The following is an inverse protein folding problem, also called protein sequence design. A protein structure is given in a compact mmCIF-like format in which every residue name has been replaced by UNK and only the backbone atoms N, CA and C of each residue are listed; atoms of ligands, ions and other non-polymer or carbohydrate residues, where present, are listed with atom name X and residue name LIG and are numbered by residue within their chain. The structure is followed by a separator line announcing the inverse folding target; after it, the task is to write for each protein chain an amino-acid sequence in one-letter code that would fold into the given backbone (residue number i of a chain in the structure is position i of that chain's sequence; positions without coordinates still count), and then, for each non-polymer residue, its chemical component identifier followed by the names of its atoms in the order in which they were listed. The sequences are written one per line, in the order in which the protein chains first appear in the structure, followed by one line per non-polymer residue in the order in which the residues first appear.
data_IF_455847954274
#
_entry.id   IF_455847954274
#
_cell.length_a   1.000
_cell.length_b   1.000
_cell.length_c   1.000
_cell.angle_alpha   90.00
_cell.angle_beta   90.00
_cell.angle_gamma   90.00
#
_symmetry.space_group_name_H-M   'P 1'
#
loop_
_entity.id
_entity.type
_entity.pdbx_description
1 polymer ?
#
# COMPACT_ATOMS: atom_id res chain seq x y z
N UNK A 1 16.58 -18.26 11.09
CA UNK A 1 15.28 -18.39 10.84
C UNK A 1 15.15 -19.28 9.71
N UNK A 2 13.97 -19.83 8.86
CA UNK A 2 13.60 -20.19 7.93
C UNK A 2 13.14 -19.17 6.73
N UNK A 3 13.93 -18.00 5.95
CA UNK A 3 13.30 -17.10 5.64
C UNK A 3 12.46 -17.11 4.43
N UNK A 4 11.79 -18.68 4.14
CA UNK A 4 10.56 -18.60 3.36
C UNK A 4 8.99 -18.68 4.57
N UNK A 5 9.19 -18.79 5.79
CA UNK A 5 7.86 -18.01 6.04
C UNK A 5 7.99 -17.01 7.28
N UNK A 6 6.69 -16.93 7.28
CA UNK A 6 6.26 -15.63 8.28
C UNK A 6 6.60 -15.92 9.59
N UNK A 7 6.77 -15.12 10.40
CA UNK A 7 6.83 -15.58 12.20
C UNK A 7 5.90 -14.31 12.40
N UNK A 8 5.04 -14.84 13.64
CA UNK A 8 4.42 -13.76 14.45
C UNK A 8 5.22 -13.22 15.69
N UNK A 9 4.50 -11.94 16.16
CA UNK A 9 5.02 -11.33 17.30
C UNK A 9 4.66 -12.25 18.09
N UNK A 10 5.84 -12.05 19.77
CA UNK A 10 4.96 -12.97 21.05
C UNK A 10 3.90 -12.37 21.34
N UNK A 11 3.32 -13.91 21.38
CA UNK A 11 1.60 -13.73 21.90
C UNK A 11 0.47 -13.57 21.28
N UNK A 12 1.41 -13.61 19.83
CA UNK A 12 0.10 -13.00 18.69
C UNK A 12 -0.62 -14.59 17.77
N UNK A 13 -2.04 -14.76 17.78
CA UNK A 13 -2.09 -16.16 17.75
C UNK A 13 -3.00 -16.01 16.37
N UNK A 14 -2.86 -15.99 15.25
CA UNK A 14 -3.55 -15.58 14.00
C UNK A 14 -4.78 -16.14 13.61
N UNK A 15 -5.97 -15.78 13.51
CA UNK A 15 -6.98 -16.57 13.31
C UNK A 15 -8.09 -17.15 12.39
N UNK A 16 -7.79 -17.85 11.33
CA UNK A 16 -8.34 -18.25 10.13
C UNK A 16 -9.82 -17.99 10.03
N UNK A 17 -10.05 -16.96 9.07
CA UNK A 17 -11.29 -16.64 8.54
C UNK A 17 -11.45 -16.80 7.40
N UNK A 18 -12.51 -17.63 6.79
CA UNK A 18 -13.07 -18.51 5.44
C UNK A 18 -12.65 -17.11 4.60
N UNK A 19 -13.96 -16.28 4.69
CA UNK A 19 -14.46 -15.20 3.86
C UNK A 19 -13.44 -14.44 3.44
N UNK A 20 -12.24 -13.78 4.45
CA UNK A 20 -10.98 -12.96 4.70
C UNK A 20 -10.10 -14.05 3.97
N UNK A 21 -9.54 -15.19 4.07
CA UNK A 21 -8.66 -15.97 3.13
C UNK A 21 -9.62 -15.80 1.58
N UNK A 22 -10.38 -15.57 0.91
CA UNK A 22 -11.32 -15.77 0.11
C UNK A 22 -11.05 -14.54 -0.56
N UNK A 23 -10.90 -13.50 0.56
CA UNK A 23 -10.39 -11.79 0.06
C UNK A 23 -8.89 -12.05 -0.57
N UNK A 24 -8.27 -12.51 0.64
CA UNK A 24 -7.00 -12.32 0.57
C UNK A 24 -6.50 -13.37 -0.90
N UNK A 25 -7.04 -14.11 -1.44
CA UNK A 25 -6.42 -14.89 -2.70
C UNK A 25 -7.37 -14.14 -3.98
N UNK A 26 -8.47 -13.54 -3.58
CA UNK A 26 -8.74 -13.02 -4.81
C UNK A 26 -8.09 -11.25 -5.20
N UNK A 27 -7.23 -11.20 -4.10
CA UNK A 27 -6.60 -9.71 -4.13
C UNK A 27 -5.53 -10.01 -4.97
N UNK A 28 -5.08 -11.35 -4.78
CA UNK A 28 -3.45 -11.84 -5.09
C UNK A 28 -3.87 -12.86 -6.71
N UNK A 29 -5.21 -12.60 -6.99
CA UNK A 29 -5.26 -13.12 -8.38
C UNK A 29 -5.07 -14.69 -8.00
N UNK A 30 -4.88 -15.49 -7.06
CA UNK A 30 -5.00 -17.05 -6.83
C UNK A 30 -6.10 -17.86 -6.61
N UNK A 31 -5.65 -19.18 -7.11
CA UNK A 31 -6.70 -20.14 -7.29
C UNK A 31 -6.59 -20.53 -6.37
N UNK A 32 -7.42 -20.66 -5.53
CA UNK A 32 -7.36 -21.21 -3.99
C UNK A 32 -7.74 -23.27 -4.06
N UNK A 33 -7.29 -23.83 -4.88
CA UNK A 33 -7.59 -25.55 -5.07
C UNK A 33 -6.00 -25.08 -5.46
N UNK A 34 -5.06 -24.39 -6.06
CA UNK A 34 -3.93 -24.78 -6.99
C UNK A 34 -2.93 -24.10 -6.19
N UNK A 35 -2.36 -22.50 -6.12
CA UNK A 35 -1.93 -21.32 -5.65
C UNK A 35 -2.79 -20.47 -4.72
N UNK A 36 -3.47 -20.81 -3.88
CA UNK A 36 -3.69 -20.37 -2.56
C UNK A 36 -3.23 -20.11 -1.44
N UNK A 37 -3.36 -19.06 -0.99
CA UNK A 37 -2.71 -18.66 0.28
C UNK A 37 -3.40 -19.68 1.17
N UNK A 38 -2.03 -19.62 2.34
CA UNK A 38 -2.16 -20.14 3.84
C UNK A 38 -2.34 -19.25 4.76
N UNK A 39 -3.05 -19.83 5.96
CA UNK A 39 -3.59 -19.02 7.07
C UNK A 39 -2.15 -18.14 7.60
N UNK A 40 -1.03 -18.50 7.64
CA UNK A 40 0.37 -17.88 7.77
C UNK A 40 1.54 -17.38 6.86
N UNK A 41 0.18 -17.11 5.65
CA UNK A 41 1.22 -16.42 4.55
C UNK A 41 1.02 -14.91 5.05
N UNK A 42 1.97 -13.76 4.71
CA UNK A 42 1.63 -12.58 4.92
C UNK A 42 0.76 -11.66 4.34
N UNK A 43 0.30 -12.22 2.85
CA UNK A 43 -1.13 -11.65 2.08
C UNK A 43 -2.41 -12.03 2.96
N UNK A 44 -2.15 -13.12 3.74
CA UNK A 44 -3.55 -13.42 4.44
C UNK A 44 -3.60 -12.67 5.95
N UNK A 45 -1.93 -13.12 6.74
CA UNK A 45 -1.96 -12.38 8.18
C UNK A 45 -2.23 -10.61 7.95
N UNK A 46 -1.57 -9.68 7.00
CA UNK A 46 -2.24 -8.57 6.70
C UNK A 46 -3.59 -8.09 6.88
N UNK A 47 -4.45 -8.73 6.34
CA UNK A 47 -5.99 -8.81 6.57
C UNK A 47 -6.91 -8.79 7.64
N UNK A 48 -6.34 -10.40 8.00
CA UNK A 48 -6.56 -10.89 9.62
C UNK A 48 -7.27 -10.07 10.43
N UNK A 49 -6.31 -9.20 11.04
CA UNK A 49 -6.28 -8.38 12.37
C UNK A 49 -7.86 -7.18 12.22
N UNK A 50 -7.70 -6.88 10.91
CA UNK A 50 -7.99 -5.38 10.53
C UNK A 50 -9.90 -5.49 9.28
N UNK A 51 -9.81 -6.93 8.95
CA UNK A 51 -10.86 -7.03 8.10
C UNK A 51 -11.70 -8.24 8.57
N UNK A 52 -12.98 -7.83 8.59
CA UNK A 52 -14.17 -8.70 9.53
C UNK A 52 -15.06 -9.31 7.95
N UNK A 53 -15.71 -10.24 8.29
CA UNK A 53 -16.35 -11.40 6.80
C UNK A 53 -17.55 -10.20 6.18
N UNK A 54 -17.93 -9.01 6.95
CA UNK A 54 -18.58 -8.01 5.95
C UNK A 54 -17.96 -7.18 4.74
N UNK A 55 -17.15 -7.12 5.19
CA UNK A 55 -15.79 -6.36 4.81
C UNK A 55 -15.48 -6.98 3.54
N UNK A 56 -14.74 -7.92 3.77
CA UNK A 56 -14.11 -9.65 2.94
C UNK A 56 -15.71 -9.81 1.72
N UNK A 57 -16.39 -9.86 2.26
CA UNK A 57 -17.54 -10.10 1.52
C UNK A 57 -17.72 -9.06 0.54
N UNK A 58 -18.15 -7.66 0.64
CA UNK A 58 -18.15 -6.49 -0.15
C UNK A 58 -17.13 -6.31 -0.89
N UNK A 59 -15.79 -6.24 -0.40
CA UNK A 59 -14.41 -6.44 -1.48
C UNK A 59 -14.19 -7.21 -2.27
N UNK A 60 -15.10 -8.50 -1.96
CA UNK A 60 -14.45 -9.64 -3.08
C UNK A 60 -15.96 -9.04 -3.88
N UNK A 61 -17.28 -8.68 -3.80
CA UNK A 61 -17.73 -8.07 -4.91
C UNK A 61 -17.41 -7.39 -5.76
N UNK A 62 -16.45 -6.28 -5.16
CA UNK A 62 -16.17 -4.85 -5.86
C UNK A 62 -15.27 -5.64 -6.82
N UNK A 63 -14.75 -7.08 -7.01
CA UNK A 63 -13.71 -7.42 -7.56
C UNK A 63 -12.14 -6.53 -7.81
N UNK A 64 -11.37 -7.45 -8.17
CA UNK A 64 -9.75 -7.19 -8.63
C UNK A 64 -9.66 -5.88 -9.59
N UNK A 65 -9.20 -4.69 -8.65
CA UNK A 65 -8.62 -3.50 -9.42
C UNK A 65 -9.87 -2.95 -10.45
N UNK A 66 -11.00 -3.04 -10.26
CA UNK A 66 -12.06 -2.70 -10.90
C UNK A 66 -12.76 -1.07 -10.36
N UNK A 67 -13.20 -0.19 -11.03
CA UNK A 67 -13.56 0.90 -10.07
C UNK A 67 -15.40 0.80 -10.25
N UNK A 68 -15.69 0.89 -9.20
CA UNK A 68 -16.54 0.35 -8.52
C UNK A 68 -17.82 1.72 -7.43
N UNK A 69 -18.64 2.05 -7.86
CA UNK A 69 -19.10 3.30 -6.47
C UNK A 69 -20.15 1.99 -6.10
N UNK A 70 -20.48 2.31 -4.51
CA UNK A 70 -21.50 1.92 -3.88
C UNK A 70 -22.64 1.42 -4.27
N UNK A 71 -23.41 1.90 -5.15
CA UNK A 71 -24.76 1.74 -5.85
C UNK A 71 -24.69 0.48 -6.69
N UNK A 72 -23.88 0.73 -7.55
CA UNK A 72 -23.21 -0.69 -8.57
C UNK A 72 -23.02 -2.28 -7.52
N UNK A 73 -22.48 -2.18 -6.13
CA UNK A 73 -22.16 -2.75 -5.11
C UNK A 73 -23.30 -3.63 -4.92
N UNK A 74 -24.32 -2.55 -4.18
CA UNK A 74 -25.81 -2.63 -3.61
C UNK A 74 -26.64 -3.66 -4.86
N UNK A 75 -26.26 -3.46 -6.02
CA UNK A 75 -26.76 -3.61 -6.75
C UNK A 75 -26.71 -5.29 -6.67
N UNK A 76 -25.56 -5.94 -6.87
CA UNK A 76 -24.45 -7.09 -7.04
C UNK A 76 -24.96 -7.85 -5.89
N UNK A 77 -24.73 -6.94 -4.70
CA UNK A 77 -25.21 -7.80 -3.13
C UNK A 77 -26.33 -7.94 -2.71
N UNK A 78 -27.00 -7.23 -3.46
CA UNK A 78 -28.73 -7.21 -3.09
C UNK A 78 -28.96 -6.67 -2.01
N UNK A 79 -27.97 -6.01 -1.28
CA UNK A 79 -27.77 -5.22 0.04
C UNK A 79 -28.41 -3.29 -0.52
N UNK A 80 -28.25 -2.81 0.66
CA UNK A 80 -28.50 -1.56 0.59
C UNK A 80 -26.88 -0.33 0.47
N UNK A 81 -27.29 0.15 -0.21
CA UNK A 81 -26.24 1.68 -0.75
C UNK A 81 -25.19 1.61 0.25
N UNK A 82 -26.07 2.56 1.53
CA UNK A 82 -25.62 2.98 2.38
C UNK A 82 -24.57 1.90 3.43
N UNK A 83 -24.90 0.46 2.91
CA UNK A 83 -23.87 -0.51 3.83
C UNK A 83 -22.77 -0.86 2.99
N UNK A 84 -23.18 -0.51 1.87
CA UNK A 84 -22.00 -1.27 0.73
C UNK A 84 -21.15 0.08 0.81
N UNK A 85 -21.39 1.21 1.14
CA UNK A 85 -20.54 2.53 0.99
C UNK A 85 -19.99 2.26 2.63
N UNK A 86 -20.60 1.74 3.45
CA UNK A 86 -20.12 2.07 4.74
C UNK A 86 -18.64 1.20 4.98
N UNK A 87 -19.24 -0.47 4.17
CA UNK A 87 -18.51 -1.34 4.56
C UNK A 87 -16.87 -0.80 3.41
N UNK A 88 -17.39 -0.51 2.63
CA UNK A 88 -16.09 -0.06 1.28
C UNK A 88 -15.48 0.87 1.91
N UNK A 89 -15.50 2.11 2.53
CA UNK A 89 -15.03 2.96 3.68
C UNK A 89 -14.39 1.97 4.77
N UNK A 90 -14.84 1.59 5.17
CA UNK A 90 -13.95 0.53 6.43
C UNK A 90 -12.72 0.03 5.66
N UNK A 91 -12.99 -0.51 4.39
CA UNK A 91 -12.14 -1.19 3.57
C UNK A 91 -10.97 -0.06 3.30
N UNK A 92 -11.32 1.38 2.77
CA UNK A 92 -10.66 1.98 2.67
C UNK A 92 -9.93 3.07 3.78
N UNK A 93 -10.34 2.99 5.02
CA UNK A 93 -9.19 3.48 6.00
C UNK A 93 -8.67 2.57 6.02
N UNK A 94 -8.49 0.92 6.06
CA UNK A 94 -8.23 -0.02 6.70
C UNK A 94 -6.74 -0.02 5.65
N UNK A 95 -6.98 -0.04 4.09
CA UNK A 95 -5.82 0.53 3.51
C UNK A 95 -5.92 -0.95 2.36
N UNK A 96 -7.05 -1.64 2.24
CA UNK A 96 -7.00 -2.58 0.73
C UNK A 96 -7.67 -2.30 -0.41
N UNK A 97 -8.80 -0.49 -0.30
CA UNK A 97 -9.36 -0.35 -1.03
C UNK A 97 -8.95 1.32 -1.36
N UNK A 98 -9.02 1.94 -2.69
CA UNK A 98 -8.66 3.35 -2.86
C UNK A 98 -10.45 3.85 -2.55
N UNK A 99 -10.43 5.35 -1.97
CA UNK A 99 -11.50 5.67 -2.37
C UNK A 99 -11.37 7.55 -2.97
N UNK A 100 -11.64 7.72 -4.28
CA UNK A 100 -11.72 8.85 -4.32
C UNK A 100 -13.51 9.67 -5.43
N UNK A 101 -13.39 11.03 -5.54
CA UNK A 101 -14.18 11.33 -5.95
C UNK A 101 -14.13 11.61 -8.13
N UNK A 102 -15.03 10.30 -8.62
CA UNK A 102 -14.92 10.31 -10.11
C UNK A 102 -16.02 11.04 -10.40
N UNK A 103 -16.61 11.94 -11.05
CA UNK A 103 -17.79 12.56 -11.77
C UNK A 103 -18.89 12.68 -10.94
N UNK A 104 -17.98 13.39 -9.66
CA UNK A 104 -18.77 13.94 -7.83
C UNK A 104 -19.66 12.84 -7.47
N UNK A 105 -19.22 11.53 -7.61
CA UNK A 105 -19.42 9.94 -7.07
C UNK A 105 -18.28 9.97 -6.08
N UNK A 106 -18.03 9.14 -5.08
CA UNK A 106 -17.68 8.15 -4.32
C UNK A 106 -17.60 6.64 -5.64
N UNK A 107 -16.16 6.81 -5.72
CA UNK A 107 -15.77 5.37 -6.74
C UNK A 107 -14.52 4.81 -6.08
N UNK A 108 -14.55 3.48 -5.79
CA UNK A 108 -13.51 2.62 -4.90
C UNK A 108 -13.22 1.31 -5.99
N UNK A 109 -11.93 0.89 -5.76
CA UNK A 109 -11.29 0.52 -5.91
C UNK A 109 -9.77 -0.26 -5.52
N UNK A 110 -9.78 -1.78 -5.55
CA UNK A 110 -8.16 -2.33 -4.13
C UNK A 110 -7.16 -1.92 -5.39
N UNK A 111 -6.12 -1.62 -4.74
CA UNK A 111 -4.79 -1.47 -5.47
C UNK A 111 -4.49 -3.04 -6.29
N UNK A 112 -3.75 -2.07 -7.42
CA UNK A 112 -3.05 -3.53 -8.05
C UNK A 112 -2.40 -4.52 -7.62
N UNK A 113 -1.90 -4.40 -6.71
CA UNK A 113 -0.70 -5.25 -6.10
C UNK A 113 -0.89 -5.29 -4.42
N UNK A 114 0.09 -6.27 -3.86
CA UNK A 114 0.64 -6.33 -2.47
C UNK A 114 1.71 -5.20 -2.50
N UNK A 115 2.56 -5.11 -2.43
CA UNK A 115 3.52 -4.18 -2.78
C UNK A 115 3.71 -3.80 -4.23
N UNK A 116 4.42 -2.55 -4.72
CA UNK A 116 3.70 -1.27 -4.24
C UNK A 116 2.23 -1.59 -4.30
N UNK A 117 1.35 -0.91 -2.98
CA UNK A 117 -0.01 -0.93 -2.56
C UNK A 117 -0.58 -1.37 -1.41
N UNK A 118 -1.06 -2.44 -1.17
CA UNK A 118 -2.05 -2.96 -0.32
C UNK A 118 -1.32 -2.93 0.74
N UNK A 119 -0.09 -3.73 0.86
CA UNK A 119 0.07 -3.47 2.24
C UNK A 119 0.77 -2.33 2.93
N UNK A 120 1.78 -1.57 1.86
CA UNK A 120 2.40 -0.41 2.30
C UNK A 120 1.05 0.58 2.52
N UNK A 121 -0.07 0.64 1.84
CA UNK A 121 -1.47 1.45 2.48
C UNK A 121 -1.75 1.10 3.71
N UNK A 122 -2.15 0.01 3.97
CA UNK A 122 -2.52 -0.96 5.34
C UNK A 122 -1.22 0.00 6.61
N UNK A 123 -0.05 -0.30 6.28
CA UNK A 123 1.08 0.28 7.39
C UNK A 123 1.07 1.87 7.35
N UNK A 124 0.90 2.21 6.51
CA UNK A 124 0.66 4.21 5.95
C UNK A 124 0.09 4.60 7.33
N UNK A 125 -0.94 3.46 7.52
CA UNK A 125 -2.20 4.37 8.51
C UNK A 125 -1.49 3.83 9.75
N UNK A 126 -1.32 4.66 10.57
CA UNK A 126 -0.68 4.64 11.89
C UNK A 126 -1.34 3.72 13.23
N UNK A 127 -2.64 4.44 12.75
CA UNK A 127 -3.96 3.74 13.71
C UNK A 127 -3.70 1.90 13.59
N UNK A 128 -3.67 1.78 12.72
CA UNK A 128 -3.54 0.20 12.14
C UNK A 128 -2.32 -0.15 12.78
N UNK A 129 -0.82 0.30 12.75
CA UNK A 129 -0.19 -0.23 12.97
C UNK A 129 0.26 -0.05 14.90
N UNK A 130 -0.39 0.70 15.21
CA UNK A 130 -0.78 0.95 16.60
C UNK A 130 -1.22 -0.16 17.17
N UNK A 131 -3.02 -0.18 16.55
CA UNK A 131 -3.99 -1.15 17.01
C UNK A 131 -3.35 -2.66 16.84
N UNK A 132 -2.78 -2.71 15.72
CA UNK A 132 -2.44 -4.39 15.59
C UNK A 132 -1.21 -4.35 14.94
N UNK A 133 -0.01 -4.31 15.92
CA UNK A 133 1.34 -4.67 15.27
C UNK A 133 2.31 -5.83 14.30
N UNK A 134 1.02 -6.61 14.16
CA UNK A 134 1.36 -7.47 13.19
C UNK A 134 1.33 -7.56 11.57
N UNK A 135 0.80 -6.11 11.38
CA UNK A 135 0.11 -5.50 9.80
C UNK A 135 1.58 -5.29 9.15
N UNK A 136 2.91 -4.53 10.34
CA UNK A 136 4.34 -4.76 10.18
C UNK A 136 5.10 -5.82 9.94
N UNK A 137 4.75 -7.16 11.03
CA UNK A 137 5.49 -8.08 10.56
C UNK A 137 5.02 -9.41 9.21
N UNK A 138 3.94 -8.44 9.05
CA UNK A 138 3.35 -9.07 7.52
C UNK A 138 4.65 -8.65 5.93
N UNK A 139 4.21 -7.40 6.26
CA UNK A 139 4.91 -6.24 5.67
C UNK A 139 6.01 -6.77 5.38
N UNK A 140 7.34 -6.76 6.19
CA UNK A 140 8.34 -7.39 6.49
C UNK A 140 8.73 -8.68 5.69
N UNK A 141 7.57 -9.72 5.69
CA UNK A 141 8.16 -11.14 5.81
C UNK A 141 7.17 -11.16 3.95
N UNK A 142 6.78 -9.92 3.88
CA UNK A 142 6.52 -10.36 2.51
C UNK A 142 7.63 -10.19 1.25
N UNK A 143 8.39 -9.04 2.26
CA UNK A 143 9.56 -8.43 1.25
C UNK A 143 10.35 -9.37 1.21
N UNK A 144 10.60 -10.43 2.44
CA UNK A 144 11.64 -11.20 3.11
C UNK A 144 11.43 -12.69 2.02
N UNK A 145 9.40 -12.85 2.00
CA UNK A 145 9.24 -14.33 1.78
C UNK A 145 9.43 -14.09 -0.15
N UNK A 146 8.53 -13.50 -0.18
CA UNK A 146 8.17 -13.07 -1.67
C UNK A 146 8.99 -12.36 -2.69
N UNK A 147 9.98 -11.16 -1.95
CA UNK A 147 11.11 -10.83 -2.61
C UNK A 147 12.04 -11.36 -3.51
N UNK A 148 12.77 -12.36 -2.88
CA UNK A 148 13.89 -13.30 -4.16
C UNK A 148 12.94 -13.84 -4.99
N UNK A 149 11.56 -14.38 -4.54
CA UNK A 149 11.33 -14.73 -6.19
C UNK A 149 10.49 -13.88 -7.64
N UNK A 150 10.66 -13.02 -6.74
CA UNK A 150 10.11 -11.53 -7.89
C UNK A 150 11.58 -11.14 -8.54
N UNK A 151 12.48 -11.42 -8.05
CA UNK A 151 13.90 -10.82 -8.62
C UNK A 151 14.42 -11.31 -9.87
N UNK A 152 14.34 -10.70 -11.28
CA UNK A 152 14.49 -10.91 -12.25
C UNK A 152 13.54 -11.20 -13.04
N UNK A 153 12.16 -11.14 -12.61
CA UNK A 153 10.60 -11.50 -13.78
C UNK A 153 10.67 -10.02 -14.19
N UNK A 154 11.33 -8.82 -14.16
CA UNK A 154 11.00 -7.63 -14.87
C UNK A 154 12.14 -7.53 -15.70
N UNK A 155 11.68 -6.49 -16.51
CA UNK A 155 12.97 -6.41 -17.53
C UNK A 155 13.66 -5.08 -16.79
N UNK A 156 15.26 -5.13 -17.24
CA UNK A 156 15.44 -3.92 -16.37
C UNK A 156 14.74 -2.86 -16.38
N UNK A 157 14.75 -1.43 -15.70
CA UNK A 157 13.51 -0.28 -15.42
C UNK A 157 12.24 -0.30 -15.30
N UNK A 158 12.05 -1.63 -15.46
CA UNK A 158 10.25 -1.80 -15.20
C UNK A 158 9.85 -2.91 -14.40
N UNK A 159 10.78 -2.31 -13.45
CA UNK A 159 10.26 -2.67 -11.91
C UNK A 159 8.84 -1.91 -11.19
N UNK A 160 8.43 -3.06 -10.69
CA UNK A 160 7.00 -2.42 -9.87
C UNK A 160 7.58 -1.34 -8.87
N UNK A 161 8.56 -1.63 -8.36
CA UNK A 161 9.39 -0.40 -7.51
C UNK A 161 10.56 -0.26 -8.50
N UNK A 162 10.65 1.28 -8.82
CA UNK A 162 11.62 1.19 -9.90
C UNK A 162 12.48 2.62 -8.61
N UNK A 163 13.85 2.85 -9.42
CA UNK A 163 14.06 3.69 -8.15
C UNK A 163 14.52 4.65 -9.47
N UNK A 164 13.91 5.98 -8.86
CA UNK A 164 14.40 7.25 -9.59
C UNK A 164 15.84 7.80 -8.63
N UNK A 165 17.30 7.68 -9.83
CA UNK A 165 18.07 8.41 -9.14
C UNK A 165 18.41 10.25 -8.69
N UNK A 166 19.14 10.44 -7.69
CA UNK A 166 18.79 11.42 -7.10
C UNK A 166 19.98 12.51 -8.53
N UNK A 167 18.64 13.68 -8.82
CA UNK A 167 19.29 14.64 -9.92
C UNK A 167 20.18 15.02 -10.31
N UNK A 168 21.02 15.40 -8.36
CA UNK A 168 22.40 16.11 -8.76
C UNK A 168 23.82 14.81 -8.93
N UNK A 169 22.83 13.83 -8.80
CA UNK A 169 24.02 12.69 -9.08
C UNK A 169 24.44 12.54 -10.86
N UNK A 170 23.49 13.09 -11.47
CA UNK A 170 23.38 12.45 -12.85
C UNK A 170 24.09 14.36 -13.72
N UNK A 171 24.11 14.98 -13.12
CA UNK A 171 24.77 16.02 -14.06
C UNK A 171 26.02 16.35 -14.29
N UNK A 172 27.08 15.30 -13.77
CA UNK A 172 28.33 15.10 -13.91
C UNK A 172 28.50 13.94 -15.47
N UNK A 173 27.37 13.80 -16.18
CA UNK A 173 27.52 12.84 -17.08
C UNK A 173 27.67 13.51 -18.35
N UNK A 174 28.87 12.88 -19.44
CA UNK A 174 28.62 13.59 -20.99
C UNK A 174 27.43 12.70 -21.37
N UNK A 175 26.84 12.04 -21.28
CA UNK A 175 25.67 11.74 -21.92
C UNK A 175 24.12 12.01 -21.00
N UNK A 176 23.80 12.42 -21.80
CA UNK A 176 22.16 13.07 -21.69
C UNK A 176 21.38 11.97 -22.24
N UNK A 177 21.41 10.69 -21.28
CA UNK A 177 20.37 9.49 -21.40
C UNK A 177 19.00 10.49 -20.85
N UNK A 178 18.27 10.26 -21.46
CA UNK A 178 16.72 10.22 -21.01
C UNK A 178 16.55 9.96 -19.63
N UNK A 179 17.38 10.38 -18.37
CA UNK A 179 16.53 9.63 -16.84
C UNK A 179 15.07 10.70 -16.93
N UNK A 180 15.15 9.82 -15.67
CA UNK A 180 13.71 10.29 -14.99
C UNK A 180 13.94 11.18 -14.23
N UNK A 181 13.22 12.19 -13.89
CA UNK A 181 13.54 13.24 -12.95
C UNK A 181 12.08 13.41 -12.46
N UNK A 182 12.44 13.27 -11.20
CA UNK A 182 11.11 12.90 -9.87
C UNK A 182 10.50 15.00 -10.32
N UNK A 183 11.35 16.18 -10.75
CA UNK A 183 10.95 17.33 -10.59
C UNK A 183 10.34 17.34 -11.84
N UNK A 184 10.23 15.92 -13.03
CA UNK A 184 9.04 16.27 -14.09
C UNK A 184 7.76 15.74 -13.28
N UNK A 185 7.74 14.83 -12.19
CA UNK A 185 6.45 14.27 -11.54
C UNK A 185 6.08 15.30 -10.67
N UNK A 186 6.49 15.88 -9.98
CA UNK A 186 6.52 16.90 -9.06
C UNK A 186 5.63 17.86 -10.09
N UNK A 187 5.73 18.21 -10.98
CA UNK A 187 5.75 19.50 -12.10
C UNK A 187 4.19 19.31 -12.56
N UNK A 188 4.78 17.55 -13.33
CA UNK A 188 3.01 17.39 -13.95
C UNK A 188 1.68 17.08 -12.58
N UNK A 189 2.23 16.92 -11.51
CA UNK A 189 1.31 16.50 -10.46
C UNK A 189 0.19 18.28 -10.07
N UNK A 190 -0.93 17.95 -9.31
CA UNK A 190 -1.64 19.09 -8.61
C UNK A 190 -1.67 18.86 -7.11
N UNK A 191 -2.15 17.62 -6.60
CA UNK A 191 -2.55 17.14 -5.35
C UNK A 191 -1.56 16.47 -4.77
N UNK A 192 -1.04 17.16 -3.51
CA UNK A 192 0.51 16.38 -3.11
C UNK A 192 0.44 15.31 -1.34
N UNK A 193 0.33 14.63 -0.79
CA UNK A 193 0.18 14.52 0.50
C UNK A 193 1.99 13.82 1.06
N UNK A 194 2.43 14.15 2.26
CA UNK A 194 3.57 13.30 2.71
C UNK A 194 2.95 12.65 4.15
N UNK A 195 3.06 11.41 4.03
CA UNK A 195 3.13 10.30 5.33
C UNK A 195 4.61 9.96 5.56
N UNK A 196 4.16 9.74 7.28
CA UNK A 196 5.81 8.82 7.30
C UNK A 196 5.85 7.59 6.37
N UNK A 197 7.15 7.38 6.36
CA UNK A 197 7.76 5.50 5.41
C UNK A 197 7.76 4.80 6.13
N UNK A 198 6.47 4.18 5.42
CA UNK A 198 5.79 2.75 5.36
C UNK A 198 6.66 1.64 5.89
N UNK A 199 7.97 1.60 4.91
CA UNK A 199 9.67 0.64 5.37
C UNK A 199 10.03 1.25 6.12
N UNK A 200 9.67 2.19 7.01
CA UNK A 200 10.74 2.69 8.39
C UNK A 200 9.25 2.12 9.60
N UNK A 201 8.30 2.35 9.12
CA UNK A 201 7.43 2.46 10.43
C UNK A 201 7.06 0.61 10.64
N UNK A 202 7.72 0.17 9.31
CA UNK A 202 7.24 -1.60 9.59
C UNK A 202 8.69 -2.02 10.62
N UNK A 203 9.55 -1.24 10.16
CA UNK A 203 11.10 -1.70 11.05
C UNK A 203 10.83 -1.24 12.47
N UNK A 204 9.96 0.24 12.69
CA UNK A 204 9.94 0.45 14.56
C UNK A 204 9.18 0.09 14.60
N UNK A 205 7.92 -0.20 14.25
CA UNK A 205 6.71 -1.47 15.04
C UNK A 205 7.55 -3.03 15.29
N UNK A 206 8.60 -3.13 14.56
CA UNK A 206 9.22 -4.49 15.16
C UNK A 206 10.82 -4.42 16.14
N UNK A 207 10.83 -2.74 16.61
CA UNK A 207 11.84 -2.55 17.28
C UNK A 207 12.93 -2.00 16.96
N UNK A 208 13.04 -2.32 15.00
CA UNK A 208 14.27 -2.08 14.39
C UNK A 208 14.14 -0.30 14.19
N UNK A 209 15.22 -0.30 14.18
CA UNK A 209 15.87 1.02 13.50
C UNK A 209 16.81 1.04 12.44
N UNK A 210 16.26 1.47 11.38
CA UNK A 210 17.16 1.86 9.93
C UNK A 210 18.13 3.34 9.95
N UNK A 211 18.41 3.92 11.04
CA UNK A 211 19.04 5.34 10.96
C UNK A 211 18.64 6.10 10.10
N UNK A 212 17.63 6.06 9.61
CA UNK A 212 16.95 6.93 8.89
C UNK A 212 15.54 8.00 8.96
N UNK A 213 15.44 9.25 8.78
CA UNK A 213 14.26 9.69 8.58
C UNK A 213 12.77 9.00 8.24
N UNK A 214 12.18 9.11 9.40
CA UNK A 214 10.83 8.10 9.02
C UNK A 214 9.65 9.35 8.25
N UNK A 215 9.60 10.57 9.59
CA UNK A 215 8.62 11.61 9.17
C UNK A 215 8.88 12.27 8.58
N UNK A 216 7.89 12.75 7.61
CA UNK A 216 7.48 13.51 6.72
C UNK A 216 8.65 12.90 5.76
N UNK A 217 8.69 11.86 4.76
CA UNK A 217 9.60 11.06 3.99
C UNK A 217 8.55 10.80 2.76
N UNK A 218 7.63 9.95 3.21
CA UNK A 218 6.68 9.32 1.91
C UNK A 218 5.86 10.42 1.07
N UNK A 219 6.42 10.92 0.09
CA UNK A 219 5.50 11.44 -1.14
C UNK A 219 4.22 10.84 -1.52
N UNK A 220 2.79 11.04 -1.64
CA UNK A 220 1.67 10.53 -2.73
C UNK A 220 1.63 11.48 -3.60
N UNK A 221 1.11 11.53 -4.93
CA UNK A 221 1.10 12.28 -5.42
C UNK A 221 -0.54 11.59 -6.61
N UNK A 222 -1.20 12.92 -7.05
CA UNK A 222 -2.37 13.07 -7.73
C UNK A 222 -3.38 11.98 -7.05
N UNK A 223 -4.23 10.83 -7.52
CA UNK A 223 -5.17 9.91 -7.03
C UNK A 223 -5.04 9.34 -5.49
N UNK A 224 -3.36 9.37 -5.44
CA UNK A 224 -2.66 8.62 -4.30
C UNK A 224 -2.98 9.32 -3.14
N UNK A 225 -2.06 10.66 -3.04
CA UNK A 225 -2.50 11.90 -2.64
C UNK A 225 -4.29 12.58 -2.06
N UNK A 226 -5.01 12.26 -2.78
CA UNK A 226 -6.21 12.66 -2.34
C UNK A 226 -6.94 11.39 -1.91
N UNK A 227 -6.58 10.31 -1.68
CA UNK A 227 -6.57 9.33 -1.14
C UNK A 227 -6.23 9.20 0.16
N UNK A 228 -4.50 9.38 0.23
CA UNK A 228 -4.07 9.57 1.74
C UNK A 228 -5.08 10.91 2.27
N UNK A 229 -4.85 12.21 1.67
CA UNK A 229 -5.70 12.75 2.70
C UNK A 229 -6.62 12.63 3.17
N UNK A 230 -8.11 12.31 2.70
CA UNK A 230 -9.52 12.05 2.51
C UNK A 230 -9.44 11.10 3.54
N UNK A 231 -8.66 10.01 4.10
CA UNK A 231 -8.68 8.82 5.22
C UNK A 231 -7.47 9.02 6.83
N UNK A 232 -6.97 10.46 6.20
CA UNK A 232 -6.47 11.30 7.17
C UNK A 232 -5.04 10.91 7.71
N UNK A 233 -4.84 9.57 6.91
CA UNK A 233 -3.41 9.06 7.10
C UNK A 233 -1.60 9.84 6.31
N UNK A 234 -2.14 10.96 5.97
CA UNK A 234 -1.21 11.58 5.77
C UNK A 234 -1.87 13.41 5.38
N UNK A 235 -0.75 14.35 5.50
CA UNK A 235 -0.97 15.63 5.75
C UNK A 235 -0.69 15.91 3.88
N UNK A 236 -1.43 16.93 3.31
CA UNK A 236 -1.78 17.41 2.26
C UNK A 236 -0.58 18.55 2.13
N UNK A 237 0.25 18.26 1.28
CA UNK A 237 1.29 19.65 0.92
C UNK A 237 1.86 20.44 -0.17
N UNK A 238 2.32 21.23 0.24
CA UNK A 238 2.81 21.81 -1.51
C UNK A 238 3.49 21.36 -2.42
N UNK A 239 3.57 22.01 -3.47
CA UNK A 239 4.57 21.44 -4.60
C UNK A 239 6.28 21.70 -4.17
N UNK A 240 6.04 22.85 -3.76
CA UNK A 240 7.28 23.77 -2.81
C UNK A 240 7.58 22.46 -1.57
N UNK A 241 7.38 22.56 -0.65
CA UNK A 241 6.86 21.46 0.08
C UNK A 241 7.67 20.42 -0.26
N UNK A 242 7.45 20.04 -1.30
CA UNK A 242 7.49 18.23 -2.13
C UNK A 242 8.99 18.79 -2.46
N UNK A 243 9.37 19.69 -3.00
CA UNK A 243 10.58 19.78 -3.57
C UNK A 243 11.66 19.89 -2.03
N UNK A 244 10.91 20.32 -1.02
CA UNK A 244 11.79 20.80 0.13
C UNK A 244 11.90 19.51 0.52
N UNK A 245 10.82 18.04 0.77
CA UNK A 245 11.30 16.81 1.15
C UNK A 245 12.21 16.15 0.85
N UNK A 246 11.90 16.27 -1.01
CA UNK A 246 12.97 15.22 -2.06
C UNK A 246 14.25 15.71 -1.57
N UNK A 247 14.64 17.28 -1.63
CA UNK A 247 16.08 17.83 -1.39
C UNK A 247 16.83 17.34 -0.13
N UNK A 248 15.79 17.47 0.90
CA UNK A 248 16.20 16.77 2.56
C UNK A 248 16.35 14.91 2.25
N UNK A 249 15.51 14.57 1.51
CA UNK A 249 15.71 12.69 1.72
C UNK A 249 17.31 12.67 0.59
N UNK A 250 17.31 13.31 -0.75
CA UNK A 250 18.63 13.02 -0.62
C UNK A 250 19.89 13.77 -0.17
N UNK A 251 19.85 14.75 0.57
CA UNK A 251 20.68 15.15 1.48
C UNK A 251 21.01 14.10 2.36
N UNK A 252 20.30 12.87 3.24
CA UNK A 252 20.07 12.21 3.65
C UNK A 252 20.29 10.36 2.86
N UNK A 253 20.45 10.63 1.81
CA UNK A 253 21.00 9.53 1.09
C UNK A 253 19.76 8.59 0.53
N UNK A 254 18.84 8.68 0.77
CA UNK A 254 17.44 8.41 0.58
C UNK A 254 17.33 8.46 -1.32
N UNK A 255 16.28 7.32 -1.76
CA UNK A 255 16.04 7.04 -3.19
C UNK A 255 14.66 7.21 -3.59
N UNK A 256 14.54 7.75 -4.83
CA UNK A 256 12.89 7.62 -4.59
C UNK A 256 12.39 6.64 -5.87
#
# INVERSE_FOLDING_TARGET
MEITKMYFPEGYECQYKEKVMEFANMLGRKNPKKSGYAWDDPEYVILEPGVDDDMAEVGIAMGYYTKRTAAEIAEILGKSEEYCHEQMMKLAQYGTTFVNVIDGVDTFWHAESWIPGIMEMIVNNLDNVEKYPVVAYAMEAYGRVRGPASSGMFPPGIGLMRVIPIESAIDGSSKKVSYEEVSKYLNENTIFSCSPCSCRTDREAMGEGCGHLKEDMCIQMGHAAEYYIRTGRAREITREEAFDIIKRAEENGLMH
#
